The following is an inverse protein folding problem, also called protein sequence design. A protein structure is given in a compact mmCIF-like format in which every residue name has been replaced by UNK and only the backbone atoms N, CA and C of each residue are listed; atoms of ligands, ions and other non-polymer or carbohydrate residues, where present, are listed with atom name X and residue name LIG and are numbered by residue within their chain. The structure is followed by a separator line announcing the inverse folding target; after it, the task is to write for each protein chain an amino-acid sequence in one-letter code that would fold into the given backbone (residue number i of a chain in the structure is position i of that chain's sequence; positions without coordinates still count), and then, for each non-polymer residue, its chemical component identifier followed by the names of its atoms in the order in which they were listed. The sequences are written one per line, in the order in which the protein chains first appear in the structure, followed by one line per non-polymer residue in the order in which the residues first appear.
data_IF_995548450987
#
_entry.id   IF_995548450987
#
_cell.length_a   1.000
_cell.length_b   1.000
_cell.length_c   1.000
_cell.angle_alpha   90.00
_cell.angle_beta   90.00
_cell.angle_gamma   90.00
#
_symmetry.space_group_name_H-M   'P 1'
#
loop_
_entity.id
_entity.type
_entity.pdbx_description
1 polymer ?
#
# COMPACT_ATOMS: atom_id res chain seq x y z
N UNK A 1 -9.34 -29.39 55.06
CA UNK A 1 -10.31 -28.87 54.03
C UNK A 1 -10.08 -27.77 53.95
N UNK A 2 -9.00 -27.30 53.13
CA UNK A 2 -8.92 -27.53 51.76
C UNK A 2 -10.53 -26.97 50.57
N UNK A 3 -10.10 -25.46 50.73
CA UNK A 3 -11.00 -24.54 49.53
C UNK A 3 -10.54 -24.72 48.53
N UNK A 4 -10.45 -25.13 47.97
CA UNK A 4 -10.28 -25.15 46.28
C UNK A 4 -10.00 -23.52 45.64
N UNK A 5 -9.20 -22.93 46.03
CA UNK A 5 -9.20 -21.70 44.48
C UNK A 5 -9.31 -22.44 43.60
N UNK A 6 -10.28 -22.00 43.04
CA UNK A 6 -11.07 -21.64 41.74
C UNK A 6 -10.41 -21.03 40.75
N UNK A 7 -8.96 -21.39 40.37
CA UNK A 7 -8.00 -19.86 39.40
C UNK A 7 -9.01 -20.11 38.51
N UNK A 8 -9.71 -19.11 38.08
CA UNK A 8 -10.35 -19.14 36.45
C UNK A 8 -9.01 -18.28 35.76
N UNK A 9 -9.21 -19.21 35.12
CA UNK A 9 -7.98 -19.03 33.86
C UNK A 9 -8.44 -18.06 33.17
N UNK A 10 -8.03 -17.33 33.06
CA UNK A 10 -8.12 -15.70 32.21
C UNK A 10 -8.58 -16.35 30.42
N UNK A 11 -9.29 -16.30 29.85
CA UNK A 11 -9.15 -16.84 28.60
C UNK A 11 -7.66 -15.93 27.48
N UNK A 12 -7.30 -16.62 26.84
CA UNK A 12 -6.07 -16.38 26.53
C UNK A 12 -6.27 -15.48 25.21
N UNK A 13 -6.22 -13.91 25.43
CA UNK A 13 -6.41 -12.74 24.94
C UNK A 13 -6.02 -13.02 23.05
N UNK A 14 -7.05 -13.76 22.73
CA UNK A 14 -7.52 -14.37 21.17
C UNK A 14 -7.43 -13.18 19.95
N UNK A 15 -7.49 -11.73 20.50
CA UNK A 15 -7.59 -10.63 19.57
C UNK A 15 -5.95 -10.28 19.23
N UNK A 16 -4.98 -10.63 19.90
CA UNK A 16 -3.78 -10.24 19.62
C UNK A 16 -3.36 -11.03 18.95
N UNK A 17 -3.50 -12.38 18.95
CA UNK A 17 -3.33 -13.28 18.11
C UNK A 17 -3.49 -13.17 16.49
N UNK A 18 -4.63 -12.73 16.22
CA UNK A 18 -5.16 -12.69 14.99
C UNK A 18 -4.74 -11.41 14.13
N UNK A 19 -4.36 -10.19 14.89
CA UNK A 19 -3.59 -9.66 14.57
C UNK A 19 -2.12 -9.72 13.92
N UNK A 20 -1.58 -10.96 14.65
CA UNK A 20 -0.23 -11.01 14.58
C UNK A 20 0.25 -11.96 13.20
N UNK A 21 -0.95 -13.01 13.13
CA UNK A 21 -1.16 -13.52 12.06
C UNK A 21 -1.47 -12.63 10.73
N UNK A 22 -2.15 -12.50 10.85
CA UNK A 22 -2.82 -11.54 9.17
C UNK A 22 -1.15 -11.18 8.93
N UNK A 23 -0.50 -10.28 9.53
CA UNK A 23 0.54 -9.35 9.43
C UNK A 23 1.54 -10.13 8.57
N UNK A 24 1.85 -11.50 9.24
CA UNK A 24 2.83 -12.65 8.88
C UNK A 24 2.16 -13.26 7.21
N UNK A 25 1.13 -13.56 7.42
CA UNK A 25 0.25 -13.85 6.01
C UNK A 25 0.69 -12.70 5.16
N UNK A 26 0.29 -11.71 5.26
CA UNK A 26 0.70 -10.63 4.01
C UNK A 26 2.26 -10.07 3.65
N UNK A 27 3.41 -10.62 4.94
CA UNK A 27 4.45 -10.20 4.28
C UNK A 27 5.11 -11.88 3.35
N UNK A 28 4.37 -12.70 4.48
CA UNK A 28 4.53 -14.29 3.00
C UNK A 28 4.46 -14.13 2.32
N UNK A 29 3.06 -13.33 1.88
CA UNK A 29 2.56 -13.20 0.18
C UNK A 29 3.27 -12.46 -0.26
N UNK A 30 3.85 -11.10 0.28
CA UNK A 30 4.69 -10.42 -0.67
C UNK A 30 6.01 -10.66 -1.00
N UNK A 31 6.70 -11.68 0.07
CA UNK A 31 8.09 -11.93 -0.24
C UNK A 31 7.94 -13.38 -1.49
N UNK A 32 6.67 -14.27 -1.01
CA UNK A 32 6.62 -14.64 -2.14
C UNK A 32 6.38 -14.70 -3.77
N UNK A 33 5.72 -13.43 -3.84
CA UNK A 33 5.08 -13.12 -5.27
C UNK A 33 6.37 -12.51 -6.02
N UNK A 34 7.57 -11.36 -5.26
CA UNK A 34 8.44 -10.93 -5.12
C UNK A 34 9.88 -11.87 -5.45
N UNK A 35 9.96 -13.07 -4.80
CA UNK A 35 10.47 -13.83 -5.08
C UNK A 35 10.23 -14.80 -6.50
N UNK A 36 9.21 -15.21 -6.31
CA UNK A 36 8.66 -15.88 -7.66
C UNK A 36 8.96 -14.94 -8.90
N UNK A 37 8.46 -13.64 -8.71
CA UNK A 37 8.34 -12.74 -10.06
C UNK A 37 10.11 -12.51 -10.44
N UNK A 38 10.94 -12.76 -9.38
CA UNK A 38 12.27 -12.33 -9.86
C UNK A 38 13.27 -13.29 -10.60
N UNK A 39 12.53 -14.75 -9.72
CA UNK A 39 12.96 -15.93 -10.30
C UNK A 39 12.52 -16.29 -11.56
N UNK A 40 11.09 -15.62 -12.25
CA UNK A 40 10.75 -15.54 -13.64
C UNK A 40 11.69 -14.49 -14.79
N UNK A 41 12.26 -13.46 -14.06
CA UNK A 41 13.16 -12.84 -14.52
C UNK A 41 14.62 -13.39 -14.61
N UNK A 42 15.00 -14.06 -13.93
CA UNK A 42 16.21 -15.20 -14.07
C UNK A 42 16.10 -15.94 -15.47
N UNK A 43 14.94 -16.61 -15.98
CA UNK A 43 14.95 -17.02 -16.91
C UNK A 43 14.44 -16.20 -18.16
N UNK A 44 14.56 -14.94 -18.23
CA UNK A 44 13.62 -13.78 -19.23
C UNK A 44 14.19 -14.61 -20.70
N UNK A 45 15.60 -15.10 -20.81
CA UNK A 45 15.86 -15.87 -22.00
C UNK A 45 16.15 -16.93 -22.16
N UNK A 46 15.24 -17.81 -21.05
CA UNK A 46 15.46 -19.30 -20.93
C UNK A 46 14.38 -19.93 -23.27
N UNK A 47 15.15 -21.17 -23.33
CA UNK A 47 15.01 -21.59 -23.88
C UNK A 47 12.84 -22.24 -24.55
N UNK A 48 11.92 -21.25 -24.83
CA UNK A 48 11.09 -21.75 -24.69
C UNK A 48 10.84 -22.84 -26.08
N UNK A 49 9.92 -23.73 -25.83
CA UNK A 49 9.49 -24.69 -27.42
C UNK A 49 9.04 -23.41 -28.33
N UNK A 50 7.98 -22.41 -27.92
CA UNK A 50 7.60 -21.67 -28.64
C UNK A 50 7.55 -20.45 -28.29
N UNK A 51 7.24 -19.24 -29.24
CA UNK A 51 7.18 -18.24 -29.65
C UNK A 51 6.23 -17.72 -28.88
N UNK A 52 4.56 -17.82 -28.13
CA UNK A 52 3.90 -17.54 -27.63
C UNK A 52 4.20 -18.33 -26.28
N UNK A 53 4.51 -19.39 -25.96
CA UNK A 53 5.21 -19.74 -24.58
C UNK A 53 6.08 -18.08 -23.62
N UNK A 54 6.91 -17.77 -24.88
CA UNK A 54 8.37 -16.77 -24.10
C UNK A 54 6.97 -15.84 -23.89
N UNK A 55 6.52 -15.20 -24.89
CA UNK A 55 5.45 -13.84 -24.60
C UNK A 55 4.61 -14.04 -23.33
N UNK A 56 3.91 -15.21 -23.16
CA UNK A 56 2.86 -15.54 -21.65
C UNK A 56 4.37 -15.21 -20.98
N UNK A 57 5.13 -15.92 -20.62
CA UNK A 57 6.30 -15.94 -19.72
C UNK A 57 6.76 -14.32 -19.50
N UNK A 58 7.17 -13.63 -20.13
CA UNK A 58 7.44 -12.73 -20.25
C UNK A 58 6.19 -11.21 -19.75
N UNK A 59 5.09 -11.53 -19.74
CA UNK A 59 3.78 -10.87 -19.74
C UNK A 59 3.63 -11.13 -18.40
N UNK A 60 3.93 -12.37 -17.79
CA UNK A 60 3.49 -13.18 -16.47
C UNK A 60 4.22 -12.50 -15.40
N UNK A 61 5.44 -12.08 -15.91
CA UNK A 61 6.59 -11.89 -14.92
C UNK A 61 6.49 -10.27 -15.29
N UNK A 62 6.26 -9.73 -15.93
CA UNK A 62 6.08 -8.01 -16.00
C UNK A 62 4.78 -7.83 -15.32
N UNK A 63 3.76 -8.73 -15.39
CA UNK A 63 2.12 -8.10 -14.40
C UNK A 63 2.86 -8.72 -12.59
N UNK A 64 3.41 -9.32 -12.49
CA UNK A 64 4.00 -10.09 -10.79
C UNK A 64 4.73 -8.87 -10.59
N UNK A 65 5.71 -8.06 -11.29
CA UNK A 65 6.54 -6.73 -11.15
C UNK A 65 5.75 -5.75 -10.97
N UNK A 66 4.47 -5.67 -11.89
CA UNK A 66 3.91 -4.47 -11.68
C UNK A 66 3.02 -4.26 -10.15
N UNK A 67 2.52 -5.92 -9.79
CA UNK A 67 2.13 -5.73 -8.53
C UNK A 67 3.03 -4.86 -7.32
N UNK A 68 3.95 -5.32 -7.65
CA UNK A 68 4.62 -4.76 -6.34
C UNK A 68 5.64 -3.13 -6.69
N UNK A 69 5.70 -3.09 -8.02
CA UNK A 69 5.74 -1.42 -8.13
C UNK A 69 4.42 -0.53 -7.87
N UNK A 70 3.29 -1.35 -7.91
CA UNK A 70 2.17 -0.45 -7.42
C UNK A 70 2.13 -0.36 -5.97
N UNK A 71 2.18 -1.62 -5.46
CA UNK A 71 2.53 -1.36 -3.78
C UNK A 71 3.26 -0.09 -3.45
N UNK A 72 4.60 -0.28 -3.90
CA UNK A 72 5.62 0.99 -3.27
C UNK A 72 5.40 2.14 -3.56
N UNK A 73 4.19 2.19 -5.12
CA UNK A 73 3.53 3.46 -5.54
C UNK A 73 2.40 3.94 -4.30
N UNK A 74 1.49 3.10 -3.63
CA UNK A 74 0.83 3.46 -2.38
C UNK A 74 1.72 3.58 -1.43
N UNK A 75 2.41 2.78 -0.94
CA UNK A 75 3.39 3.24 0.36
C UNK A 75 3.75 4.62 0.50
N UNK A 76 4.91 5.05 -1.31
CA UNK A 76 5.07 6.31 -0.93
C UNK A 76 3.96 7.54 -0.90
N UNK A 77 2.90 7.27 -1.87
CA UNK A 77 2.13 8.33 -1.79
C UNK A 77 1.71 8.45 0.28
N UNK A 78 0.82 7.65 0.14
CA UNK A 78 0.74 7.67 1.82
C UNK A 78 1.63 8.55 2.91
N UNK A 79 3.42 8.24 2.62
CA UNK A 79 4.53 8.49 3.36
C UNK A 79 4.05 10.11 3.23
N UNK A 80 4.24 10.65 1.71
CA UNK A 80 4.11 12.03 1.02
C UNK A 80 2.60 12.71 1.91
N UNK A 81 1.53 12.10 1.96
CA UNK A 81 0.85 12.80 2.02
C UNK A 81 0.78 12.65 3.99
N UNK A 82 1.59 11.96 4.97
CA UNK A 82 1.45 11.91 6.29
C UNK A 82 2.97 13.08 6.33
N UNK A 83 3.75 13.21 5.45
CA UNK A 83 4.31 14.29 5.55
C UNK A 83 4.45 15.44 5.17
N UNK A 84 3.14 15.80 4.35
CA UNK A 84 2.55 17.22 4.00
C UNK A 84 2.03 17.16 4.84
N UNK A 85 1.71 16.64 5.88
CA UNK A 85 0.23 16.53 6.67
C UNK A 85 1.08 17.40 8.14
N UNK A 86 2.30 16.29 8.15
CA UNK A 86 3.25 17.10 9.56
C UNK A 86 3.66 18.46 9.11
N UNK A 87 3.96 18.96 7.79
CA UNK A 87 4.72 20.01 7.51
C UNK A 87 3.35 21.26 7.89
N UNK A 88 2.29 20.70 7.18
CA UNK A 88 1.50 22.02 7.37
C UNK A 88 1.04 22.09 8.85
N UNK A 89 0.81 20.93 9.76
CA UNK A 89 0.84 21.35 11.11
C UNK A 89 2.21 21.99 12.19
N UNK A 90 3.21 21.84 11.60
CA UNK A 90 4.59 22.10 11.74
C UNK A 90 4.65 23.92 11.75
N UNK A 91 4.06 24.48 10.30
CA UNK A 91 3.96 25.64 9.72
C UNK A 91 2.42 26.33 10.64
N UNK A 92 1.51 25.68 10.54
CA UNK A 92 0.43 26.01 11.32
C UNK A 92 1.01 26.84 13.06
N UNK A 93 1.99 25.62 13.63
CA UNK A 93 2.37 25.87 14.82
C UNK A 93 3.34 26.61 14.83
N UNK A 94 4.26 27.25 14.46
CA UNK A 94 4.98 28.40 13.72
C UNK A 94 4.42 29.58 13.73
N UNK A 95 3.64 29.50 12.71
CA UNK A 95 2.64 30.56 12.67
C UNK A 95 1.98 31.41 13.89
N UNK A 96 1.40 30.36 14.76
CA UNK A 96 0.72 30.78 16.11
C UNK A 96 1.96 31.37 17.30
N UNK A 97 2.99 30.69 17.52
CA UNK A 97 3.92 31.62 17.78
C UNK A 97 4.40 33.01 17.72
N UNK A 98 4.94 33.08 16.45
CA UNK A 98 5.11 34.68 15.91
C UNK A 98 4.00 35.85 16.38
N UNK A 99 1.97 34.90 16.21
CA UNK A 99 1.72 36.08 16.70
C UNK A 99 1.85 36.49 17.95
N UNK A 100 1.75 35.99 18.54
CA UNK A 100 1.69 35.50 20.34
C UNK A 100 2.88 36.75 20.69
N UNK A 101 3.84 36.85 20.29
CA UNK A 101 5.24 37.63 20.56
C UNK A 101 4.78 38.71 19.97
N UNK A 102 4.19 39.46 18.60
CA UNK A 102 3.45 40.48 18.18
C UNK A 102 2.55 41.03 19.50
N UNK A 103 1.70 40.08 19.90
CA UNK A 103 0.98 40.59 21.10
C UNK A 103 1.33 41.25 22.22
N UNK A 104 2.26 40.89 22.63
CA UNK A 104 3.17 41.21 24.22
C UNK A 104 3.97 42.95 23.92
N UNK A 105 4.21 42.65 22.65
CA UNK A 105 5.05 44.12 22.51
C UNK A 105 4.31 45.44 22.08
N UNK A 106 2.91 45.27 21.64
CA UNK A 106 1.64 45.93 21.32
C UNK A 106 1.07 46.46 22.79
N UNK A 107 1.09 45.85 24.02
CA UNK A 107 0.42 45.87 25.20
C UNK A 107 0.97 46.63 26.13
N UNK A 108 2.36 47.47 25.69
CA UNK A 108 3.00 48.31 26.86
C UNK A 108 2.66 50.03 27.03
N UNK A 109 1.79 50.48 25.63
CA UNK A 109 1.68 52.03 25.25
C UNK A 109 -0.03 52.01 25.26
N UNK A 110 -0.42 53.32 25.56
CA UNK A 110 -1.67 53.88 25.04
C UNK A 110 -3.22 52.85 26.03
N UNK A 111 -3.72 53.84 26.81
CA UNK A 111 -5.09 54.63 27.18
C UNK A 111 -6.11 54.43 26.60
N UNK A 112 -6.86 53.63 26.00
CA UNK A 112 -8.63 53.97 25.85
C UNK A 112 -8.51 54.81 24.62
N UNK A 113 -9.08 54.30 23.16
CA UNK A 113 -10.25 54.16 22.03
C UNK A 113 -10.25 53.54 21.20
N UNK A 114 -11.08 52.57 21.20
CA UNK A 114 -11.04 51.53 19.97
C UNK A 114 -11.48 50.53 20.28
N UNK A 115 -13.00 50.36 20.66
CA UNK A 115 -13.66 49.15 20.91
C UNK A 115 -14.53 48.53 19.65
N UNK A 116 -14.55 48.90 18.40
CA UNK A 116 -15.70 48.82 17.52
C UNK A 116 -15.15 48.22 16.42
N UNK A 117 -13.52 48.58 16.06
CA UNK A 117 -13.65 47.80 14.46
C UNK A 117 -12.80 46.06 14.59
N UNK A 118 -12.42 45.78 15.73
CA UNK A 118 -11.71 44.48 16.27
C UNK A 118 -13.06 42.99 15.82
N UNK A 119 -14.35 43.64 15.73
CA UNK A 119 -15.22 42.24 16.09
C UNK A 119 -15.29 41.91 14.99
N UNK A 120 -15.19 42.96 13.70
CA UNK A 120 -15.94 42.35 12.37
C UNK A 120 -14.52 40.94 11.47
N UNK A 121 -13.48 41.44 11.82
CA UNK A 121 -12.09 40.52 11.43
C UNK A 121 -12.02 39.22 12.03
N UNK A 122 -12.44 39.06 13.16
CA UNK A 122 -12.28 37.85 13.73
C UNK A 122 -13.35 36.31 13.29
N UNK A 123 -14.52 36.99 12.98
CA UNK A 123 -15.57 36.34 12.22
C UNK A 123 -15.01 35.64 11.08
N UNK A 124 -14.34 36.34 9.79
CA UNK A 124 -13.65 36.29 8.78
C UNK A 124 -12.66 34.79 9.15
N UNK A 125 -11.95 35.37 9.77
CA UNK A 125 -10.75 34.44 10.22
C UNK A 125 -11.15 33.16 11.06
N UNK A 126 -12.23 32.94 11.69
CA UNK A 126 -13.24 31.69 11.72
C UNK A 126 -13.33 30.47 11.02
N UNK A 127 -14.30 31.52 9.59
CA UNK A 127 -14.82 31.32 8.66
C UNK A 127 -14.09 30.54 7.53
N UNK A 128 -12.67 31.48 7.16
CA UNK A 128 -11.50 30.66 6.53
C UNK A 128 -11.33 29.35 6.93
N UNK A 129 -10.90 29.57 8.08
CA UNK A 129 -9.86 28.12 8.65
C UNK A 129 -11.06 27.06 8.50
N UNK A 130 -12.31 27.24 8.77
CA UNK A 130 -13.56 25.86 8.42
C UNK A 130 -13.59 25.84 6.82
N UNK A 131 -13.45 26.70 6.09
CA UNK A 131 -13.58 26.83 5.32
C UNK A 131 -12.14 25.59 4.36
N UNK A 132 -11.04 26.08 4.80
CA UNK A 132 -10.07 25.58 4.18
C UNK A 132 -9.75 24.18 4.72
N UNK A 133 -10.25 23.66 6.42
CA UNK A 133 -10.64 22.67 6.51
C UNK A 133 -11.61 21.78 5.93
N UNK A 134 -12.41 22.21 4.99
CA UNK A 134 -13.84 21.63 4.48
C UNK A 134 -13.02 20.54 3.22
N UNK A 135 -12.09 21.94 2.62
CA UNK A 135 -11.89 21.91 0.90
C UNK A 135 -10.91 20.85 1.17
N UNK A 136 -9.60 20.86 1.88
CA UNK A 136 -8.86 20.11 1.92
C UNK A 136 -9.29 18.58 2.83
N UNK A 137 -10.33 18.26 2.81
CA UNK A 137 -10.56 16.82 3.51
C UNK A 137 -11.90 16.01 2.32
N UNK A 138 -12.61 16.72 1.64
CA UNK A 138 -13.53 15.74 0.85
C UNK A 138 -13.35 16.14 -0.36
N UNK A 139 -12.19 16.66 -1.30
CA UNK A 139 -12.23 16.79 -2.81
C UNK A 139 -11.20 15.88 -3.37
N UNK A 140 -10.21 15.77 -2.55
CA UNK A 140 -8.83 14.98 -3.51
C UNK A 140 -8.87 13.77 -2.95
N UNK A 141 -9.46 13.43 -1.57
CA UNK A 141 -8.92 12.23 -0.72
C UNK A 141 -10.11 11.16 -1.69
N UNK A 142 -11.41 11.64 -1.67
CA UNK A 142 -12.46 10.58 -2.29
C UNK A 142 -11.94 9.86 -3.77
N UNK A 143 -11.32 11.18 -4.50
CA UNK A 143 -11.49 11.21 -5.92
C UNK A 143 -9.90 9.89 -5.84
N UNK A 144 -8.71 10.49 -5.71
CA UNK A 144 -7.78 9.27 -5.22
C UNK A 144 -8.25 8.01 -4.66
N UNK A 145 -9.24 8.03 -4.05
CA UNK A 145 -9.53 6.37 -3.23
C UNK A 145 -10.22 5.55 -4.18
N UNK A 146 -11.29 6.37 -5.01
CA UNK A 146 -12.03 5.83 -6.08
C UNK A 146 -11.16 5.48 -7.36
N UNK A 147 -10.23 6.27 -7.92
CA UNK A 147 -9.49 6.26 -8.78
C UNK A 147 -8.74 5.01 -8.82
N UNK A 148 -7.98 5.04 -7.49
CA UNK A 148 -6.85 3.67 -6.46
C UNK A 148 -7.85 2.48 -6.83
N UNK A 149 -9.02 2.59 -6.47
CA UNK A 149 -10.04 1.15 -6.21
C UNK A 149 -10.44 0.80 -7.69
N UNK A 150 -10.93 1.87 -8.64
CA UNK A 150 -10.46 1.43 -10.23
C UNK A 150 -9.72 0.66 -10.65
N UNK A 151 -8.36 1.18 -10.62
CA UNK A 151 -7.39 1.00 -10.93
C UNK A 151 -6.89 -0.73 -10.20
N UNK A 152 -7.22 -0.62 -9.20
CA UNK A 152 -6.82 -1.56 -8.91
C UNK A 152 -7.11 -2.93 -8.78
N UNK A 153 -9.06 -2.64 -9.17
CA UNK A 153 -10.04 -3.55 -9.79
C UNK A 153 -9.46 -4.09 -11.12
N UNK A 154 -9.39 -3.54 -11.72
CA UNK A 154 -9.37 -3.75 -13.38
C UNK A 154 -7.78 -4.43 -13.58
N UNK A 155 -6.72 -3.92 -12.39
CA UNK A 155 -5.17 -4.70 -12.70
C UNK A 155 -5.54 -5.93 -12.05
N UNK A 156 -6.53 -6.25 -10.62
CA UNK A 156 -6.40 -7.98 -10.12
C UNK A 156 -7.08 -8.29 -11.22
N UNK A 157 -8.14 -7.68 -12.18
CA UNK A 157 -8.92 -8.35 -13.20
C UNK A 157 -8.15 -9.47 -14.62
N UNK A 158 -7.34 -8.55 -14.67
CA UNK A 158 -6.41 -8.66 -15.70
C UNK A 158 -4.97 -9.68 -14.86
N UNK A 159 -4.79 -9.70 -13.89
CA UNK A 159 -3.26 -10.50 -13.06
C UNK A 159 -4.56 -11.81 -13.24
N UNK A 160 -5.97 -12.10 -12.99
CA UNK A 160 -6.67 -13.22 -12.47
C UNK A 160 -6.26 -14.20 -14.14
N UNK A 161 -7.27 -12.95 -15.14
CA UNK A 161 -7.03 -13.36 -16.75
C UNK A 161 -5.89 -14.03 -17.16
N UNK A 162 -4.98 -13.19 -16.69
CA UNK A 162 -3.00 -13.46 -17.61
C UNK A 162 -3.17 -14.75 -16.43
N UNK A 163 -3.22 -15.20 -15.50
CA UNK A 163 -2.87 -16.91 -14.71
C UNK A 163 -4.24 -17.38 -15.20
N UNK A 164 -5.07 -17.41 -15.80
CA UNK A 164 -5.87 -18.67 -16.28
C UNK A 164 -5.85 -18.56 -17.74
N UNK A 165 -4.86 -17.80 -18.46
CA UNK A 165 -4.61 -18.01 -19.38
C UNK A 165 -3.14 -19.40 -19.70
N UNK A 166 -2.07 -19.37 -18.68
CA UNK A 166 -1.12 -19.47 -18.68
C UNK A 166 -1.30 -21.14 -18.24
N UNK A 167 -2.66 -21.03 -16.99
CA UNK A 167 -2.67 -22.44 -16.73
C UNK A 167 -3.45 -22.90 -17.79
N UNK A 168 -4.38 -22.38 -18.60
CA UNK A 168 -4.47 -23.09 -20.07
C UNK A 168 -3.70 -23.97 -20.96
N UNK A 169 -2.76 -22.60 -21.26
CA UNK A 169 -1.62 -23.22 -21.90
C UNK A 169 -0.67 -24.46 -21.28
N UNK A 170 -0.37 -23.70 -19.94
CA UNK A 170 0.36 -25.42 -19.21
C UNK A 170 -0.48 -26.58 -19.54
N UNK A 171 -1.94 -26.72 -19.39
CA UNK A 171 -2.99 -28.10 -19.64
C UNK A 171 -2.81 -28.22 -21.16
N UNK A 172 -2.99 -27.58 -22.44
CA UNK A 172 -2.79 -27.40 -23.59
C UNK A 172 -1.50 -28.19 -23.94
N UNK A 173 -0.21 -27.72 -23.73
CA UNK A 173 1.10 -28.26 -23.33
C UNK A 173 1.32 -29.80 -23.07
N UNK A 174 1.13 -30.33 -22.10
CA UNK A 174 0.65 -31.12 -21.87
C UNK A 174 -0.39 -32.31 -21.78
N UNK A 175 -0.87 -32.06 -22.84
CA UNK A 175 -2.12 -32.51 -23.95
C UNK A 175 -1.80 -33.57 -25.22
N UNK A 176 -0.39 -32.72 -25.41
CA UNK A 176 0.14 -32.69 -26.56
C UNK A 176 1.57 -33.44 -26.55
N UNK A 177 2.28 -33.54 -24.74
CA UNK A 177 3.01 -34.39 -24.61
C UNK A 177 3.46 -35.58 -24.49
N UNK A 178 4.50 -36.13 -25.04
CA UNK A 178 4.61 -37.16 -25.66
C UNK A 178 4.77 -38.17 -24.47
N UNK A 179 4.15 -39.38 -24.51
CA UNK A 179 4.27 -40.28 -23.12
C UNK A 179 5.98 -40.33 -22.55
N UNK A 180 7.14 -40.34 -23.27
CA UNK A 180 8.17 -40.08 -23.01
C UNK A 180 8.54 -39.10 -22.06
N UNK A 181 8.22 -37.72 -21.58
CA UNK A 181 8.14 -36.75 -21.09
C UNK A 181 7.77 -37.23 -19.78
N UNK A 182 7.09 -38.35 -19.45
CA UNK A 182 6.61 -38.74 -18.26
C UNK A 182 7.21 -40.07 -17.97
N UNK A 183 8.16 -40.32 -18.46
CA UNK A 183 9.39 -41.88 -18.40
C UNK A 183 10.47 -40.84 -17.92
N UNK A 184 10.82 -40.93 -16.77
CA UNK A 184 11.98 -40.36 -15.98
C UNK A 184 12.42 -38.92 -16.04
N UNK A 185 12.45 -38.14 -15.72
CA UNK A 185 12.64 -36.82 -15.76
C UNK A 185 14.48 -36.89 -15.98
N UNK A 186 15.36 -37.09 -17.07
CA UNK A 186 16.53 -36.78 -17.26
C UNK A 186 17.05 -35.36 -16.25
N UNK A 187 17.21 -35.45 -15.10
CA UNK A 187 17.15 -33.84 -14.63
C UNK A 187 19.23 -34.20 -14.69
N UNK A 188 20.30 -35.21 -14.98
CA UNK A 188 21.37 -35.45 -15.39
C UNK A 188 21.90 -34.15 -16.54
N UNK A 189 20.88 -33.99 -17.71
CA UNK A 189 21.06 -32.97 -18.78
C UNK A 189 21.03 -31.21 -18.38
N UNK A 190 20.26 -30.97 -17.10
CA UNK A 190 19.95 -29.79 -16.69
C UNK A 190 20.88 -29.10 -15.82
N UNK A 191 22.14 -30.51 -14.96
CA UNK A 191 22.78 -30.54 -14.54
C UNK A 191 24.23 -29.81 -14.74
N UNK A 192 24.60 -28.16 -14.51
CA UNK A 192 25.95 -27.87 -15.81
C UNK A 192 26.80 -28.57 -14.67
N UNK A 193 27.49 -29.61 -15.68
CA UNK A 193 28.69 -30.08 -16.24
C UNK A 193 29.83 -29.55 -15.49
N UNK A 194 30.13 -29.52 -14.44
CA UNK A 194 31.01 -28.58 -14.10
C UNK A 194 32.71 -30.07 -13.78
#
# INVERSE_FOLDING_TARGET
MMSDELVTEGEPNVSIRTEQDMMTDVLGALLGETLFGALHLLAWSGPFPTHAETILWRVASLVCLMSFAMLLLIFASIIFFIFVAALVMVYVRAKRNLHEDSSITAGSSTTSVTSSFSRSSAGMRAKMENFFGALKETCEWEILKRCGKLYTTLFASLYAVCRICIVLECYRTLAYATDEVFQRPDWSRYLIHV
#
